data_IF_977297253145
#
_entry.id   IF_977297253145
#
_cell.length_a   1.000
_cell.length_b   1.000
_cell.length_c   1.000
_cell.angle_alpha   90.00
_cell.angle_beta   90.00
_cell.angle_gamma   90.00
#
_symmetry.space_group_name_H-M   'P 1'
#
loop_
_entity.id
_entity.type
_entity.pdbx_description
1 polymer ?
#
# COMPACT_ATOMS: atom_id res chain seq x y z
N UNK A 1 -22.04 -15.65 -4.96
CA UNK A 1 -20.50 -15.01 -5.06
C UNK A 1 -19.48 -16.10 -4.02
N UNK A 2 -19.80 -17.15 -3.83
CA UNK A 2 -18.57 -18.05 -3.29
C UNK A 2 -17.81 -18.94 -4.13
N UNK A 3 -18.00 -19.44 -5.31
CA UNK A 3 -17.33 -20.00 -6.02
C UNK A 3 -16.06 -19.70 -6.53
N UNK A 4 -15.83 -17.88 -6.38
CA UNK A 4 -13.95 -17.88 -7.29
C UNK A 4 -13.53 -18.31 -5.81
N UNK A 5 -13.71 -18.17 -4.34
CA UNK A 5 -12.73 -18.33 -3.19
C UNK A 5 -12.78 -19.80 -2.69
N UNK A 6 -14.07 -20.31 -2.91
CA UNK A 6 -13.74 -21.60 -2.85
C UNK A 6 -12.78 -22.36 -3.75
N UNK A 7 -12.67 -22.47 -4.74
CA UNK A 7 -12.00 -22.48 -5.79
C UNK A 7 -10.20 -21.91 -5.31
N UNK A 8 -10.54 -21.01 -5.40
CA UNK A 8 -8.84 -20.95 -4.81
C UNK A 8 -8.39 -20.91 -3.20
N UNK A 9 -9.13 -22.01 -2.84
CA UNK A 9 -9.23 -22.67 -1.24
C UNK A 9 -8.60 -23.63 -1.51
N UNK A 10 -8.85 -24.22 -2.50
CA UNK A 10 -8.36 -25.56 -2.76
C UNK A 10 -6.84 -25.24 -3.18
N UNK A 11 -6.54 -24.43 -4.18
CA UNK A 11 -4.87 -24.13 -4.09
C UNK A 11 -3.75 -23.63 -3.46
N UNK A 12 -4.20 -23.99 -1.80
CA UNK A 12 -3.33 -23.56 -0.81
C UNK A 12 -2.39 -22.19 -1.05
N UNK A 13 -1.45 -21.83 -0.76
CA UNK A 13 -0.67 -20.77 -1.28
C UNK A 13 -0.73 -19.99 -2.91
N UNK A 14 -1.23 -21.16 -3.56
CA UNK A 14 -0.46 -20.88 -4.95
C UNK A 14 -2.30 -19.62 -5.43
N UNK A 15 -2.99 -20.07 -5.24
CA UNK A 15 -4.40 -19.71 -5.35
C UNK A 15 -4.04 -18.23 -4.53
N UNK A 16 -3.51 -17.85 -3.37
CA UNK A 16 -3.60 -16.57 -2.74
C UNK A 16 -2.50 -15.58 -3.08
N UNK A 17 -1.91 -16.52 -4.17
CA UNK A 17 -0.75 -16.16 -4.67
C UNK A 17 -1.47 -14.77 -6.43
N UNK A 18 -1.98 -15.50 -7.07
CA UNK A 18 -2.90 -15.51 -8.04
C UNK A 18 -3.75 -14.22 -7.77
N UNK A 19 -4.29 -14.56 -7.01
CA UNK A 19 -5.37 -13.47 -6.52
C UNK A 19 -4.47 -11.95 -5.95
N UNK A 20 -3.74 -12.28 -5.43
CA UNK A 20 -2.71 -10.82 -4.98
C UNK A 20 -1.99 -10.38 -6.15
N UNK A 21 -1.82 -10.99 -7.02
CA UNK A 21 -1.38 -10.73 -8.78
C UNK A 21 -2.09 -9.80 -9.20
N UNK A 22 -3.73 -10.65 -9.49
CA UNK A 22 -5.01 -10.40 -10.31
C UNK A 22 -5.16 -8.48 -9.64
N UNK A 23 -5.19 -8.52 -8.28
CA UNK A 23 -6.09 -7.42 -7.64
C UNK A 23 -4.66 -6.26 -7.24
N UNK A 24 -3.36 -6.60 -7.27
CA UNK A 24 -2.17 -5.32 -7.54
C UNK A 24 -2.09 -5.03 -8.85
N UNK A 25 -2.49 -5.86 -9.89
CA UNK A 25 -2.02 -5.18 -11.15
C UNK A 25 -3.58 -4.37 -11.93
N UNK A 26 -4.53 -4.54 -10.76
CA UNK A 26 -5.86 -3.31 -11.22
C UNK A 26 -5.45 -1.94 -10.87
N UNK A 27 -5.61 -1.20 -12.09
CA UNK A 27 -5.19 -0.17 -11.50
C UNK A 27 -5.61 1.31 -10.75
N UNK A 28 -7.50 0.14 -10.25
CA UNK A 28 -8.07 1.23 -9.01
C UNK A 28 -8.72 0.37 -8.25
N UNK A 29 -9.09 0.82 -7.17
CA UNK A 29 -10.45 0.73 -6.40
C UNK A 29 -10.18 -1.40 -6.15
N UNK A 30 -9.10 -1.63 -5.71
CA UNK A 30 -9.36 -2.78 -4.84
C UNK A 30 -9.06 -3.08 -3.58
N UNK A 31 -9.69 -4.30 -3.08
CA UNK A 31 -9.43 -4.22 -1.31
C UNK A 31 -8.18 -4.06 -0.53
N UNK A 32 -8.09 -3.83 0.05
CA UNK A 32 -6.60 -3.59 0.94
C UNK A 32 -5.91 -5.16 1.13
N UNK A 33 -4.93 -5.68 0.15
CA UNK A 33 -4.55 -6.71 0.22
C UNK A 33 -4.02 -7.44 1.41
N UNK A 34 -4.05 -6.94 2.42
CA UNK A 34 -3.37 -7.25 3.64
C UNK A 34 -4.96 -7.91 4.36
N UNK A 35 -5.55 -7.23 4.09
CA UNK A 35 -7.30 -7.96 4.36
C UNK A 35 -7.39 -9.34 3.68
N UNK A 36 -7.18 -9.27 2.38
CA UNK A 36 -7.28 -10.77 1.73
C UNK A 36 -6.15 -11.72 2.56
N UNK A 37 -5.16 -11.51 2.89
CA UNK A 37 -4.57 -12.16 3.31
C UNK A 37 -4.73 -12.70 4.77
N UNK A 38 -5.47 -11.41 5.60
CA UNK A 38 -5.78 -11.55 6.83
C UNK A 38 -7.18 -12.58 7.02
N UNK A 39 -8.00 -12.58 5.74
CA UNK A 39 -8.92 -13.21 5.93
C UNK A 39 -8.79 -14.90 5.18
N UNK A 40 -7.47 -15.10 4.70
CA UNK A 40 -7.44 -16.47 4.54
C UNK A 40 -6.89 -17.19 5.36
N UNK A 41 -5.71 -16.57 6.73
CA UNK A 41 -5.03 -16.32 7.69
C UNK A 41 -6.22 -17.00 8.97
N UNK A 42 -7.47 -16.30 8.79
CA UNK A 42 -8.89 -16.38 9.40
C UNK A 42 -9.60 -17.49 9.35
N UNK A 43 -9.78 -17.74 8.24
CA UNK A 43 -10.78 -18.97 7.80
C UNK A 43 -9.66 -20.12 8.01
N UNK A 44 -8.27 -20.30 7.98
CA UNK A 44 -7.64 -21.48 8.15
C UNK A 44 -6.26 -21.06 9.06
N UNK A 45 -6.23 -20.89 10.14
CA UNK A 45 -5.37 -21.01 10.79
C UNK A 45 -3.85 -21.95 11.01
N UNK A 46 -4.07 -22.88 10.22
CA UNK A 46 -2.84 -23.90 9.58
C UNK A 46 -1.56 -23.12 8.96
N UNK A 47 -2.14 -22.17 8.04
CA UNK A 47 -1.58 -21.07 6.98
C UNK A 47 -0.23 -20.48 8.51
N UNK A 48 1.33 -20.57 7.78
CA UNK A 48 2.32 -19.64 8.29
C UNK A 48 2.22 -18.37 7.84
N UNK A 49 2.30 -17.66 8.86
CA UNK A 49 2.37 -16.14 8.55
C UNK A 49 3.21 -15.47 7.93
N UNK A 50 4.41 -16.00 7.60
CA UNK A 50 5.60 -15.59 7.30
C UNK A 50 5.46 -16.13 6.03
N UNK A 51 5.21 -17.07 5.74
CA UNK A 51 4.91 -17.77 4.47
C UNK A 51 3.76 -17.23 3.42
N UNK A 52 2.57 -16.47 4.05
CA UNK A 52 1.69 -16.15 3.73
C UNK A 52 2.02 -14.72 3.33
N UNK A 53 3.04 -14.08 4.08
CA UNK A 53 3.47 -12.67 4.08
C UNK A 53 4.38 -12.93 2.91
N UNK A 54 5.44 -13.73 2.52
CA UNK A 54 6.20 -13.73 1.55
C UNK A 54 5.50 -14.24 0.10
N UNK A 55 4.80 -14.98 -0.02
CA UNK A 55 4.02 -15.36 -0.58
C UNK A 55 3.05 -14.17 -1.86
N UNK A 56 2.39 -13.51 -0.50
CA UNK A 56 1.30 -12.73 -0.77
C UNK A 56 2.20 -11.22 -1.34
N UNK A 57 3.36 -10.91 -1.03
CA UNK A 57 4.21 -10.07 -1.07
C UNK A 57 4.76 -9.89 -2.59
N UNK A 58 5.06 -11.14 -2.99
CA UNK A 58 5.32 -11.93 -4.09
C UNK A 58 4.49 -11.35 -5.23
N UNK A 59 3.10 -12.11 -4.71
CA UNK A 59 2.55 -11.85 -6.02
C UNK A 59 1.46 -10.57 -6.04
N UNK A 60 2.08 -9.65 -5.18
CA UNK A 60 1.75 -8.52 -4.96
C UNK A 60 2.76 -7.49 -5.94
N UNK A 61 4.04 -8.10 -5.78
CA UNK A 61 4.84 -7.48 -6.30
C UNK A 61 4.75 -7.74 -7.93
N UNK A 62 4.52 -8.55 -8.34
CA UNK A 62 4.43 -9.47 -9.63
C UNK A 62 3.36 -8.10 -10.21
N UNK A 63 2.24 -8.28 -9.25
CA UNK A 63 0.82 -7.50 -9.73
C UNK A 63 1.07 -5.50 -10.07
N UNK A 64 2.47 -5.52 -9.09
CA UNK A 64 2.87 -3.72 -9.66
C UNK A 64 3.51 -3.88 -10.69
N UNK A 65 4.68 -5.21 -10.82
CA UNK A 65 5.30 -5.14 -12.47
C UNK A 65 4.11 -4.64 -13.12
N UNK A 66 3.41 -5.77 -13.49
CA UNK A 66 2.27 -5.58 -15.07
C UNK A 66 1.42 -4.24 -14.39
N UNK A 67 0.94 -3.66 -13.62
CA UNK A 67 0.80 -2.25 -13.25
C UNK A 67 1.85 -1.22 -14.47
N UNK A 68 3.15 -1.62 -13.31
CA UNK A 68 3.95 -0.02 -13.93
C UNK A 68 4.04 -0.53 -15.86
N UNK A 69 4.15 -1.81 -15.89
CA UNK A 69 4.17 -2.26 -17.35
C UNK A 69 3.42 -1.37 -18.56
N UNK A 70 1.96 -1.57 -17.66
CA UNK A 70 0.59 -0.82 -18.84
C UNK A 70 1.02 0.45 -18.75
N UNK A 71 0.98 0.82 -17.15
CA UNK A 71 0.69 2.53 -17.11
C UNK A 71 2.18 3.34 -18.34
N UNK A 72 3.11 2.39 -18.13
CA UNK A 72 4.44 2.75 -19.29
C UNK A 72 3.87 2.63 -20.76
N UNK A 73 2.91 2.11 -21.44
CA UNK A 73 1.88 2.04 -22.33
C UNK A 73 1.76 3.40 -22.17
N UNK A 74 0.86 3.97 -21.54
CA UNK A 74 -0.30 5.22 -21.29
C UNK A 74 1.13 6.53 -21.33
N UNK A 75 2.40 6.31 -21.39
CA UNK A 75 3.55 7.30 -21.49
C UNK A 75 3.25 8.10 -22.43
N UNK A 76 2.96 7.16 -23.94
CA UNK A 76 2.87 7.61 -25.18
C UNK A 76 1.73 8.98 -25.25
N UNK A 77 0.77 8.96 -24.47
CA UNK A 77 -0.37 9.62 -24.54
C UNK A 77 -0.09 11.25 -23.81
N UNK A 78 1.07 11.03 -23.06
CA UNK A 78 0.91 12.16 -22.12
C UNK A 78 1.61 13.04 -23.24
N UNK A 79 1.52 14.28 -23.21
CA UNK A 79 2.05 15.59 -23.93
C UNK A 79 3.14 16.26 -23.49
N UNK A 80 4.56 16.75 -24.24
CA UNK A 80 5.42 17.24 -23.62
C UNK A 80 5.82 17.76 -22.22
N UNK A 81 5.50 18.68 -22.25
CA UNK A 81 5.29 19.09 -20.59
C UNK A 81 4.84 18.47 -19.40
N UNK A 82 4.29 17.02 -19.32
CA UNK A 82 4.19 16.18 -18.42
C UNK A 82 5.08 15.08 -18.44
N UNK A 83 5.37 15.20 -19.69
CA UNK A 83 6.66 14.01 -19.59
C UNK A 83 7.65 14.70 -19.07
N UNK A 84 8.22 15.67 -19.44
CA UNK A 84 9.44 17.03 -19.33
C UNK A 84 9.32 16.72 -17.18
N UNK A 85 8.17 16.88 -16.71
CA UNK A 85 8.08 17.00 -15.34
C UNK A 85 8.27 15.42 -14.71
N UNK A 86 7.96 14.39 -15.59
CA UNK A 86 8.14 13.23 -14.96
C UNK A 86 9.80 12.84 -15.13
N UNK A 87 10.27 12.93 -16.12
CA UNK A 87 11.68 12.94 -16.44
C UNK A 87 12.28 13.26 -15.84
N UNK A 88 12.06 14.51 -15.05
CA UNK A 88 12.72 15.66 -13.63
C UNK A 88 13.15 14.29 -12.43
N UNK A 89 11.72 14.13 -12.26
CA UNK A 89 11.19 13.01 -10.58
C UNK A 89 12.13 11.88 -11.56
N UNK A 90 11.97 11.17 -12.55
CA UNK A 90 12.97 9.88 -12.64
C UNK A 90 14.37 10.10 -12.60
N UNK A 91 14.71 11.29 -12.77
CA UNK A 91 16.53 11.71 -12.88
C UNK A 91 17.03 11.86 -11.31
N UNK A 92 15.97 12.49 -10.54
CA UNK A 92 16.46 12.73 -9.07
C UNK A 92 16.21 11.67 -8.40
N UNK A 93 15.51 10.58 -8.86
CA UNK A 93 15.38 8.97 -8.23
C UNK A 93 16.27 8.20 -8.60
N UNK A 94 16.63 8.93 -10.07
CA UNK A 94 17.74 7.32 -10.16
C UNK A 94 19.33 8.50 -10.27
N UNK A 95 19.69 9.76 -9.89
CA UNK A 95 20.38 10.09 -9.21
C UNK A 95 21.11 9.50 -7.87
N UNK A 96 20.23 8.28 -6.99
CA UNK A 96 20.68 7.59 -6.13
C UNK A 96 20.94 6.56 -5.69
N UNK A 97 21.94 5.24 -6.11
CA UNK A 97 21.30 4.32 -5.46
C UNK A 97 20.10 3.67 -4.64
N UNK A 98 19.94 4.12 -3.96
CA UNK A 98 19.17 4.65 -2.93
C UNK A 98 17.75 4.57 -3.12
N UNK A 99 17.76 5.41 -4.11
CA UNK A 99 16.07 6.56 -4.21
C UNK A 99 15.06 5.94 -4.46
N UNK A 100 15.56 5.07 -5.74
CA UNK A 100 13.89 4.07 -5.88
C UNK A 100 13.71 2.70 -4.85
N UNK A 101 14.74 1.76 -4.40
CA UNK A 101 14.24 1.39 -3.57
C UNK A 101 13.60 1.28 -1.94
N UNK A 102 14.73 2.86 -1.71
CA UNK A 102 13.79 3.54 -0.42
C UNK A 102 12.39 4.03 -0.10
N UNK A 103 11.99 4.41 -1.88
CA UNK A 103 10.73 5.02 -1.54
C UNK A 103 10.07 4.12 -1.98
N UNK A 104 10.28 3.04 -2.94
CA UNK A 104 9.41 2.27 -2.74
C UNK A 104 9.09 1.29 -1.28
N UNK A 105 9.93 1.18 -0.74
CA UNK A 105 10.37 0.10 0.66
C UNK A 105 9.13 1.23 1.51
N UNK A 106 8.83 2.36 1.61
CA UNK A 106 8.67 3.65 2.41
C UNK A 106 6.66 3.26 2.30
N UNK A 107 6.63 3.58 0.88
CA UNK A 107 5.44 3.27 0.27
C UNK A 107 4.19 2.11 0.65
N UNK A 108 5.67 1.31 0.58
CA UNK A 108 5.04 -0.44 0.64
C UNK A 108 4.74 -0.75 2.02
N UNK A 109 5.38 -0.63 3.49
CA UNK A 109 5.39 -0.45 4.89
C UNK A 109 4.69 0.63 5.18
N UNK A 110 3.68 1.35 4.90
CA UNK A 110 3.24 2.54 5.18
C UNK A 110 1.57 2.52 4.46
N UNK A 111 0.92 2.60 5.14
CA UNK A 111 -0.32 3.12 4.52
C UNK A 111 -0.79 3.69 3.02
N UNK A 112 0.27 4.49 2.80
CA UNK A 112 0.23 4.73 1.57
C UNK A 112 0.07 4.72 0.12
N UNK A 113 -0.46 5.28 -1.10
CA UNK A 113 -1.58 4.54 -2.07
C UNK A 113 0.32 3.97 -2.93
N UNK A 114 0.24 3.16 -2.75
CA UNK A 114 1.59 2.43 -3.67
C UNK A 114 0.95 2.19 -5.39
N UNK A 115 -0.07 2.09 -5.44
CA UNK A 115 -1.31 2.03 -6.80
C UNK A 115 -0.69 3.15 -7.38
N UNK A 116 -0.78 4.56 -6.99
CA UNK A 116 -0.44 5.64 -7.95
C UNK A 116 1.40 5.65 -7.95
N UNK A 117 2.30 5.01 -6.79
CA UNK A 117 3.75 5.30 -6.98
C UNK A 117 4.19 4.54 -8.38
N UNK A 118 3.73 3.05 -8.35
CA UNK A 118 3.60 2.40 -9.60
C UNK A 118 3.11 2.98 -10.90
N UNK A 119 2.20 3.81 -10.71
CA UNK A 119 1.97 4.25 -12.13
C UNK A 119 2.80 5.24 -12.54
N UNK A 120 3.01 6.24 -11.08
CA UNK A 120 4.02 6.85 -11.79
C UNK A 120 5.04 6.63 -12.58
N UNK A 121 6.20 5.66 -11.54
CA UNK A 121 7.25 4.81 -12.18
C UNK A 121 6.52 4.46 -13.11
N UNK A 122 5.51 3.96 -13.86
CA UNK A 122 5.61 3.39 -15.23
C UNK A 122 5.75 4.65 -16.16
N UNK A 123 4.77 5.71 -16.02
CA UNK A 123 5.00 7.10 -17.11
C UNK A 123 6.28 7.46 -16.91
N UNK A 124 7.37 7.40 -15.88
CA UNK A 124 8.58 8.24 -16.35
C UNK A 124 9.38 7.08 -16.44
N UNK A 125 8.44 5.88 -17.16
CA UNK A 125 9.37 5.19 -17.90
C UNK A 125 10.82 4.37 -16.57
N UNK A 126 10.56 4.42 -15.92
CA UNK A 126 11.61 3.83 -14.60
C UNK A 126 11.70 2.49 -15.05
N UNK A 127 13.05 1.57 -14.81
CA UNK A 127 13.58 0.05 -14.90
C UNK A 127 14.38 -0.20 -13.95
N UNK A 128 14.26 0.25 -12.83
CA UNK A 128 15.37 -0.17 -12.30
C UNK A 128 14.39 -1.05 -10.73
N UNK A 129 15.37 -2.46 -10.99
CA UNK A 129 15.31 -3.52 -10.44
C UNK A 129 14.86 -3.49 -8.66
N UNK A 130 15.24 -2.23 -8.24
CA UNK A 130 15.33 -1.99 -6.97
C UNK A 130 13.94 -1.45 -6.37
N UNK A 131 13.18 -0.97 -7.73
CA UNK A 131 11.90 -0.78 -7.22
C UNK A 131 11.30 -2.20 -6.85
N UNK A 132 11.24 -3.18 -6.97
CA UNK A 132 10.22 -4.34 -6.85
C UNK A 132 11.17 -4.99 -5.37
N UNK A 133 12.29 -4.54 -5.60
CA UNK A 133 13.16 -4.83 -4.23
C UNK A 133 12.68 -4.58 -2.81
N UNK A 134 12.68 -3.32 -3.13
CA UNK A 134 12.36 -2.22 -2.08
C UNK A 134 11.00 -2.79 -1.46
N UNK A 135 9.86 -2.89 -2.69
CA UNK A 135 8.44 -2.85 -2.64
C UNK A 135 7.89 -4.05 -1.41
N UNK A 136 9.17 -5.33 -2.40
CA UNK A 136 8.97 -6.82 -1.52
C UNK A 136 9.12 -6.79 -0.10
N UNK A 137 10.45 -6.10 -0.19
CA UNK A 137 10.61 -6.22 1.50
C UNK A 137 9.60 -5.45 2.73
N UNK A 138 9.62 -4.28 1.95
CA UNK A 138 8.11 -3.65 2.56
C UNK A 138 7.07 -4.17 2.69
N UNK A 139 6.40 -4.59 2.17
CA UNK A 139 5.35 -5.74 1.74
C UNK A 139 5.41 -6.94 2.31
N UNK A 140 6.42 -7.33 3.04
CA UNK A 140 6.75 -8.61 3.42
C UNK A 140 6.99 -8.28 5.28
N UNK A 141 7.34 -7.48 5.71
CA UNK A 141 7.27 -6.71 7.01
C UNK A 141 5.81 -6.33 7.06
N UNK A 142 5.10 -5.34 6.39
CA UNK A 142 3.69 -4.80 6.61
C UNK A 142 2.58 -6.11 6.52
N UNK A 143 3.23 -6.58 5.43
CA UNK A 143 1.47 -8.16 5.62
C UNK A 143 2.03 -8.73 6.94
N UNK A 144 3.17 -9.35 7.38
CA UNK A 144 3.72 -9.80 8.75
C UNK A 144 2.54 -9.49 9.91
N UNK A 145 3.29 -7.98 10.20
CA UNK A 145 2.85 -7.09 11.05
C UNK A 145 1.35 -7.25 11.32
N UNK A 146 0.91 -6.54 9.92
CA UNK A 146 -0.74 -6.71 9.66
C UNK A 146 -1.93 -8.14 9.83
N UNK A 147 -1.05 -9.33 9.24
CA UNK A 147 -1.86 -10.28 9.20
C UNK A 147 -1.53 -10.98 10.83
N UNK A 148 -0.39 -10.52 11.73
CA UNK A 148 -0.24 -10.88 13.57
C UNK A 148 -1.31 -10.37 13.88
N UNK A 149 -1.33 -8.36 13.93
CA UNK A 149 -2.68 -8.15 14.78
C UNK A 149 -4.00 -8.11 13.85
N UNK A 150 -4.37 -9.16 12.70
CA UNK A 150 -5.44 -9.20 12.34
C UNK A 150 -6.74 -9.77 12.94
N UNK A 151 -6.47 -10.51 14.48
CA UNK A 151 -7.84 -11.01 14.81
C UNK A 151 -7.93 -10.15 15.97
N UNK A 152 -7.55 -8.89 15.75
CA UNK A 152 -7.97 -7.55 16.87
C UNK A 152 -8.29 -6.21 15.66
N UNK A 153 -7.78 -6.57 14.60
CA UNK A 153 -8.07 -5.31 13.91
C UNK A 153 -9.23 -5.65 12.59
N UNK A 154 -9.16 -6.74 12.03
CA UNK A 154 -10.07 -7.57 11.19
C UNK A 154 -11.67 -7.36 11.63
N UNK A 155 -11.94 -7.58 12.70
CA UNK A 155 -13.56 -7.88 13.07
C UNK A 155 -13.99 -5.97 13.52
N UNK A 156 -13.04 -5.42 14.24
CA UNK A 156 -13.90 -4.26 14.03
C UNK A 156 -13.70 -3.65 12.43
N UNK A 157 -12.85 -3.88 11.51
CA UNK A 157 -12.78 -3.24 10.30
C UNK A 157 -13.45 -3.73 9.63
N UNK A 158 -14.12 -5.09 9.70
CA UNK A 158 -15.12 -5.63 8.49
C UNK A 158 -16.46 -5.04 9.11
N UNK A 159 -16.53 -4.67 10.52
CA UNK A 159 -18.19 -4.24 10.55
C UNK A 159 -18.43 -3.23 10.17
N UNK A 160 -16.97 -1.75 10.42
CA UNK A 160 -17.14 -0.71 9.64
C UNK A 160 -17.60 -0.69 8.06
N UNK A 161 -17.24 -2.25 7.27
CA UNK A 161 -17.33 -2.08 5.85
C UNK A 161 -19.10 -2.60 5.68
N UNK A 162 -19.75 -3.21 6.63
CA UNK A 162 -20.91 -3.87 6.76
C UNK A 162 -21.74 -3.01 6.78
N UNK A 163 -21.83 -2.10 8.07
CA UNK A 163 -22.31 -0.86 8.44
C UNK A 163 -22.36 0.21 8.02
N UNK A 164 -23.18 0.45 6.87
CA UNK A 164 -23.07 1.56 5.76
C UNK A 164 -22.62 3.39 6.56
N UNK A 165 -23.62 2.74 7.75
CA UNK A 165 -23.17 4.75 8.37
C UNK A 165 -22.75 4.68 9.68
N UNK A 166 -23.03 3.67 10.20
CA UNK A 166 -21.87 3.79 11.89
C UNK A 166 -20.39 3.69 11.48
N UNK A 167 -20.18 2.70 10.08
CA UNK A 167 -18.59 2.29 9.48
C UNK A 167 -18.09 3.88 8.94
N UNK A 168 -18.52 4.78 8.21
CA UNK A 168 -18.32 6.18 7.65
C UNK A 168 -17.95 6.87 9.02
N UNK A 169 -18.95 6.62 9.55
CA UNK A 169 -19.45 8.02 10.90
C UNK A 169 -17.84 7.58 11.70
N UNK A 170 -17.17 6.18 11.38
CA UNK A 170 -16.35 6.15 12.79
C UNK A 170 -14.75 6.55 11.53
N UNK A 171 -15.06 5.82 10.41
CA UNK A 171 -13.70 6.11 9.60
C UNK A 171 -13.42 7.91 9.72
N UNK A 172 -14.53 8.45 9.35
CA UNK A 172 -14.47 9.83 8.92
C UNK A 172 -14.07 10.76 10.72
N UNK A 173 -14.46 10.62 11.29
CA UNK A 173 -14.11 10.73 12.99
C UNK A 173 -12.40 10.56 13.23
N UNK A 174 -12.29 9.10 12.70
CA UNK A 174 -10.71 8.76 12.98
C UNK A 174 -9.92 9.41 11.76
N UNK A 175 -10.38 9.74 10.77
CA UNK A 175 -9.75 10.80 9.83
C UNK A 175 -9.21 11.76 10.14
N UNK A 176 -10.42 12.18 10.47
CA UNK A 176 -10.40 13.93 11.34
C UNK A 176 -9.58 13.68 12.54
N UNK A 177 -9.60 12.87 13.09
CA UNK A 177 -8.74 12.47 14.43
C UNK A 177 -7.23 12.71 14.13
N UNK A 178 -6.90 11.63 12.85
CA UNK A 178 -5.20 11.75 12.69
C UNK A 178 -5.22 12.74 11.64
N UNK A 179 -5.96 13.52 11.19
CA UNK A 179 -5.58 14.72 10.61
C UNK A 179 -5.38 16.43 11.56
N UNK A 180 -5.86 15.87 12.50
CA UNK A 180 -5.67 16.54 13.84
C UNK A 180 -4.30 16.29 14.51
N UNK A 181 -4.46 15.44 15.13
CA UNK A 181 -2.87 14.68 15.36
C UNK A 181 -1.66 15.28 14.67
N UNK A 182 -2.01 15.21 13.20
CA UNK A 182 -0.96 15.51 12.38
C UNK A 182 -0.79 17.10 12.43
N UNK A 183 -1.98 17.82 12.40
CA UNK A 183 -1.57 19.01 12.55
C UNK A 183 -1.14 19.54 14.11
N UNK A 184 -0.98 18.45 14.80
CA UNK A 184 -1.00 19.28 16.49
C UNK A 184 0.52 18.87 16.71
N UNK A 185 1.52 17.93 15.22
CA UNK A 185 2.96 17.92 15.37
C UNK A 185 3.83 18.99 15.25
N UNK A 186 4.21 18.97 15.79
CA UNK A 186 5.42 20.25 15.92
C UNK A 186 6.60 19.46 14.81
N UNK A 187 6.39 19.86 12.80
CA UNK A 187 7.33 18.85 12.38
C UNK A 187 8.51 19.82 12.16
N UNK A 188 8.75 20.88 12.58
CA UNK A 188 9.92 21.71 12.96
C UNK A 188 10.92 20.65 13.69
N UNK A 189 10.06 20.47 14.83
CA UNK A 189 10.78 20.31 16.04
C UNK A 189 11.51 18.25 15.95
N UNK A 190 10.32 17.89 15.59
CA UNK A 190 10.00 16.47 15.26
C UNK A 190 11.62 15.80 13.65
N UNK A 191 11.38 17.10 13.29
CA UNK A 191 12.20 16.60 11.65
C UNK A 191 13.82 17.05 12.19
N UNK A 192 14.00 18.17 13.21
CA UNK A 192 15.41 18.82 13.33
C UNK A 192 15.92 17.75 14.35
N UNK A 193 15.55 17.86 15.26
CA UNK A 193 15.61 17.53 17.14
C UNK A 193 15.41 16.02 17.10
N UNK A 194 14.25 15.47 16.32
CA UNK A 194 14.18 13.98 16.66
C UNK A 194 13.10 14.04 17.66
N UNK A 195 12.82 15.06 18.34
CA UNK A 195 11.97 15.22 19.38
C UNK A 195 10.16 15.64 19.14
N UNK A 196 9.25 14.31 19.73
CA UNK A 196 7.97 14.97 19.42
C UNK A 196 7.04 15.73 20.45
N UNK A 197 6.84 16.82 19.77
CA UNK A 197 5.93 17.59 20.59
C UNK A 197 4.63 18.38 19.91
N UNK A 198 3.66 18.05 20.61
CA UNK A 198 2.23 18.66 20.09
C UNK A 198 2.29 20.48 20.41
N UNK A 199 1.55 20.72 19.55
CA UNK A 199 1.89 22.28 19.88
C UNK A 199 -0.19 21.86 19.37
N UNK A 200 -0.93 22.96 20.09
CA UNK A 200 -2.54 22.93 20.04
C UNK A 200 -2.72 23.53 18.94
N UNK A 201 -3.45 22.97 17.91
CA UNK A 201 -3.83 23.41 16.74
C UNK A 201 -4.63 24.68 17.00
N UNK A 202 -4.71 25.99 16.57
CA UNK A 202 -5.64 27.28 16.68
C UNK A 202 -6.61 27.08 15.68
N UNK A 203 -7.68 26.38 15.89
CA UNK A 203 -8.74 26.26 15.34
C UNK A 203 -9.75 26.86 15.50
N UNK A 204 -9.66 27.71 16.90
CA UNK A 204 -10.77 28.52 17.69
C UNK A 204 -10.30 29.89 17.42
N UNK A 205 -9.94 30.82 16.19
CA UNK A 205 -9.92 32.49 16.08
C UNK A 205 -11.20 32.44 14.99
N UNK A 206 -12.47 32.31 15.29
CA UNK A 206 -13.56 33.10 14.61
C UNK A 206 -13.65 34.57 15.55
#
# INVERSE_FOLDING_TARGET
MADIFDIFSEYSYAGIFAILVALNAAPLLMPPTWIVLASFYAADTTYDILLLSLVGSSGATLGRFILQRYSHLFRRFAGPQRRAGLDTINKRLSGRWYGYPVTSFLFAATPLPSNMLFVAYGLMGARNIGIYAGFWCGRVVSYYIMISISRVVLVPFLQLFQDRYVGILVADAAGVGVVVLFACIDWELLLSRRKLRFIRPRVWRL
#
